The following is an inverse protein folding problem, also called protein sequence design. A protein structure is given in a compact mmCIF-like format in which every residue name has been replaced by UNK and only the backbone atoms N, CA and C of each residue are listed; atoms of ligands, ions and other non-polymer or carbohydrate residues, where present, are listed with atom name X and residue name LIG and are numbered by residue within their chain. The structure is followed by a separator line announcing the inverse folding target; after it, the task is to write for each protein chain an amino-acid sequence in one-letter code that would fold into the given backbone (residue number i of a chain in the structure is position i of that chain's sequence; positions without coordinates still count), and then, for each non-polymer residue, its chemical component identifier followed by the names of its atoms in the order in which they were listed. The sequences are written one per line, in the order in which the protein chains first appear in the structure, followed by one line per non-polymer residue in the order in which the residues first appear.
data_IF_486218008749
#
_entry.id   IF_486218008749
#
_cell.length_a   1.000
_cell.length_b   1.000
_cell.length_c   1.000
_cell.angle_alpha   90.00
_cell.angle_beta   90.00
_cell.angle_gamma   90.00
#
_symmetry.space_group_name_H-M   'P 1'
#
loop_
_entity.id
_entity.type
_entity.pdbx_description
1 polymer ?
#
# COMPACT_ATOMS: atom_id res chain seq x y z
N UNK A 1 2.71 13.69 -16.25
CA UNK A 1 3.78 13.90 -15.57
C UNK A 1 4.59 13.57 -14.22
N UNK A 2 3.20 14.73 -13.53
CA UNK A 2 3.52 14.64 -12.00
C UNK A 2 3.44 13.27 -11.08
N UNK A 3 2.41 12.53 -11.62
CA UNK A 3 2.62 10.63 -11.38
C UNK A 3 3.79 10.23 -11.39
N UNK A 4 4.47 10.56 -12.64
CA UNK A 4 5.70 9.75 -12.73
C UNK A 4 6.44 9.48 -12.45
N UNK A 5 6.58 10.94 -11.42
CA UNK A 5 7.80 11.17 -10.13
C UNK A 5 8.05 10.47 -9.18
N UNK A 6 7.01 9.91 -8.93
CA UNK A 6 7.14 9.06 -7.34
C UNK A 6 7.26 7.56 -8.33
N UNK A 7 7.61 7.02 -9.26
CA UNK A 7 7.42 6.00 -10.16
C UNK A 7 8.99 5.39 -10.91
N UNK A 8 9.77 6.85 -10.44
CA UNK A 8 10.93 6.97 -11.11
C UNK A 8 12.17 7.09 -10.13
N UNK A 9 13.32 5.76 -10.16
CA UNK A 9 13.79 5.89 -8.67
C UNK A 9 15.20 5.99 -9.34
N UNK A 10 16.15 7.18 -8.70
CA UNK A 10 17.75 7.08 -9.36
C UNK A 10 18.76 5.87 -8.79
N UNK A 11 19.13 5.52 -9.74
CA UNK A 11 19.86 4.15 -8.98
C UNK A 11 21.01 5.20 -8.13
N UNK A 12 21.88 3.74 -7.32
CA UNK A 12 23.14 4.21 -6.50
C UNK A 12 24.33 4.46 -8.20
N UNK A 13 24.59 4.13 -9.33
CA UNK A 13 25.25 4.86 -10.27
C UNK A 13 25.43 6.58 -10.42
N UNK A 14 23.99 6.85 -10.15
CA UNK A 14 23.48 8.02 -10.42
C UNK A 14 23.25 8.28 -11.93
N UNK A 15 23.33 7.41 -12.45
CA UNK A 15 23.49 7.18 -13.73
C UNK A 15 22.14 6.79 -14.57
N UNK A 16 21.64 5.76 -13.95
CA UNK A 16 20.34 5.07 -14.56
C UNK A 16 19.48 5.14 -13.31
N UNK A 17 17.99 4.65 -13.83
CA UNK A 17 16.73 4.71 -13.32
C UNK A 17 16.21 3.40 -13.35
N UNK A 18 14.86 3.01 -12.30
CA UNK A 18 14.75 2.48 -11.75
C UNK A 18 13.06 2.86 -12.40
N UNK A 19 12.15 2.01 -13.03
CA UNK A 19 10.69 2.13 -13.26
C UNK A 19 10.19 1.13 -12.71
N UNK A 20 9.17 1.84 -12.20
CA UNK A 20 7.87 0.62 -10.99
C UNK A 20 6.25 0.80 -11.71
N UNK A 21 6.12 0.11 -12.54
CA UNK A 21 4.43 0.13 -12.82
C UNK A 21 4.02 -0.09 -11.67
N UNK A 22 2.43 0.27 -11.97
CA UNK A 22 1.57 0.02 -10.84
C UNK A 22 0.67 -1.65 -10.89
N UNK A 23 0.68 -2.49 -9.74
CA UNK A 23 0.30 -3.30 -9.50
C UNK A 23 -0.49 -3.89 -8.83
N UNK A 24 -1.72 -3.47 -8.61
CA UNK A 24 -3.10 -3.28 -7.70
C UNK A 24 -2.63 -4.77 -7.21
N UNK A 25 -2.41 -4.66 -5.67
CA UNK A 25 -2.43 -6.20 -5.06
C UNK A 25 -1.33 -7.31 -5.04
N UNK A 26 -0.71 -6.70 -6.37
CA UNK A 26 0.59 -7.83 -6.92
C UNK A 26 -0.67 -9.01 -7.28
N UNK A 27 -1.60 -8.75 -8.31
CA UNK A 27 -2.17 -9.41 -9.33
C UNK A 27 -1.84 -8.93 -10.35
N UNK A 28 -1.05 -9.83 -11.36
CA UNK A 28 -1.20 -10.17 -12.81
C UNK A 28 -1.62 -11.11 -13.86
N UNK A 29 -1.45 -10.37 -14.79
CA UNK A 29 -1.87 -11.73 -15.80
C UNK A 29 -0.99 -11.57 -16.66
N UNK A 30 -0.37 -13.08 -17.83
CA UNK A 30 0.42 -13.29 -18.71
C UNK A 30 1.02 -12.04 -19.79
N UNK A 31 -0.15 -11.62 -20.26
CA UNK A 31 0.34 -10.47 -21.01
C UNK A 31 0.89 -9.30 -20.19
N UNK A 32 0.52 -8.82 -19.07
CA UNK A 32 1.10 -8.04 -17.93
C UNK A 32 2.56 -8.29 -17.48
N UNK A 33 2.98 -10.00 -17.71
CA UNK A 33 4.49 -10.28 -17.45
C UNK A 33 4.97 -10.20 -18.54
N UNK A 34 4.92 -9.95 -20.01
CA UNK A 34 5.39 -10.15 -20.76
C UNK A 34 5.63 -8.73 -21.57
N UNK A 35 4.47 -7.80 -21.34
CA UNK A 35 4.64 -6.43 -21.18
C UNK A 35 5.80 -6.02 -20.87
N UNK A 36 5.78 -5.96 -19.28
CA UNK A 36 7.39 -5.65 -18.50
C UNK A 36 8.19 -6.10 -18.83
N UNK A 37 8.65 -7.68 -19.28
CA UNK A 37 9.33 -8.43 -19.96
C UNK A 37 10.01 -7.78 -21.08
N UNK A 38 9.46 -8.07 -22.18
CA UNK A 38 9.19 -6.64 -23.54
C UNK A 38 10.21 -5.33 -23.58
N UNK A 39 9.01 -4.36 -22.61
CA UNK A 39 10.17 -3.06 -22.13
C UNK A 39 11.56 -3.52 -21.66
N UNK A 40 11.48 -4.53 -20.58
CA UNK A 40 12.80 -4.61 -20.10
C UNK A 40 13.92 -5.01 -21.14
N UNK A 41 13.56 -6.42 -21.94
CA UNK A 41 14.75 -6.11 -22.63
C UNK A 41 14.85 -5.21 -24.21
N UNK A 42 13.62 -4.72 -24.38
CA UNK A 42 13.94 -3.52 -25.29
C UNK A 42 15.08 -1.87 -25.04
N UNK A 43 14.71 -2.12 -23.62
CA UNK A 43 15.53 -0.95 -22.94
C UNK A 43 17.13 -1.50 -22.43
N UNK A 44 17.45 -2.62 -22.22
CA UNK A 44 18.93 -3.22 -21.85
C UNK A 44 18.83 -3.44 -20.42
N UNK A 45 17.26 -3.33 -19.69
CA UNK A 45 17.44 -3.44 -18.25
C UNK A 45 18.12 -4.04 -17.58
N UNK A 46 19.17 -3.48 -16.67
CA UNK A 46 20.27 -4.57 -16.15
C UNK A 46 19.12 -5.55 -14.80
N UNK A 47 18.28 -5.46 -14.44
CA UNK A 47 17.06 -6.30 -13.69
C UNK A 47 15.78 -6.30 -13.81
N UNK A 48 14.98 -6.99 -13.77
CA UNK A 48 13.64 -7.19 -13.00
C UNK A 48 13.67 -7.58 -11.51
N UNK A 49 13.08 -6.30 -10.60
CA UNK A 49 13.31 -6.68 -9.32
C UNK A 49 11.61 -6.49 -8.95
N UNK A 50 11.30 -8.18 -8.24
CA UNK A 50 9.87 -8.21 -7.30
C UNK A 50 10.45 -7.42 -5.78
N UNK A 51 9.79 -6.43 -5.40
CA UNK A 51 9.85 -5.86 -4.29
C UNK A 51 8.74 -6.15 -3.40
N UNK A 52 9.24 -5.63 -1.39
CA UNK A 52 8.82 -5.95 -0.49
C UNK A 52 7.04 -6.16 -0.84
N UNK A 53 6.67 -5.20 -1.59
CA UNK A 53 5.60 -4.22 -1.89
C UNK A 53 4.76 -5.40 -2.90
N UNK A 54 5.04 -6.32 -3.37
CA UNK A 54 4.30 -6.87 -4.26
C UNK A 54 4.53 -6.45 -5.73
N UNK A 55 5.29 -5.84 -6.48
CA UNK A 55 5.58 -5.17 -7.45
C UNK A 55 6.86 -5.24 -8.21
N UNK A 56 7.10 -5.25 -9.50
CA UNK A 56 8.07 -5.54 -10.47
C UNK A 56 8.75 -4.34 -10.93
N UNK A 57 9.86 -4.15 -10.20
CA UNK A 57 10.71 -2.98 -10.92
C UNK A 57 11.87 -3.21 -11.89
N UNK A 58 11.40 -2.21 -12.72
CA UNK A 58 12.51 -2.45 -13.82
C UNK A 58 13.55 -1.40 -13.58
N UNK A 59 14.91 -1.99 -13.43
CA UNK A 59 16.26 -1.42 -13.01
C UNK A 59 16.93 -1.18 -13.85
N UNK A 60 17.59 0.23 -14.05
CA UNK A 60 18.98 0.01 -14.84
C UNK A 60 19.04 0.95 -16.44
N UNK A 61 17.31 1.47 -16.22
CA UNK A 61 16.87 2.28 -17.85
C UNK A 61 18.03 3.76 -17.68
N UNK A 62 18.74 4.01 -18.87
CA UNK A 62 19.38 5.07 -19.34
C UNK A 62 18.19 6.28 -19.12
N UNK A 63 18.19 7.75 -18.73
CA UNK A 63 17.41 8.78 -18.14
C UNK A 63 16.89 8.60 -19.86
N UNK A 64 17.35 9.17 -20.93
CA UNK A 64 17.05 9.49 -21.83
C UNK A 64 15.80 8.13 -22.29
N UNK A 65 15.69 7.15 -21.98
CA UNK A 65 14.69 6.23 -22.31
C UNK A 65 13.62 5.72 -21.57
N UNK A 66 13.74 6.64 -20.25
CA UNK A 66 12.87 6.56 -19.15
C UNK A 66 11.17 6.69 -19.94
N UNK A 67 10.78 7.88 -20.61
CA UNK A 67 9.95 8.31 -20.85
C UNK A 67 9.50 7.56 -21.86
N UNK A 68 10.09 7.28 -22.73
CA UNK A 68 10.11 5.80 -23.96
C UNK A 68 9.58 4.76 -23.38
N UNK A 69 9.90 4.19 -22.24
CA UNK A 69 9.86 3.25 -21.71
C UNK A 69 8.46 3.43 -20.69
N UNK A 70 8.07 4.22 -20.53
CA UNK A 70 6.91 4.58 -19.99
C UNK A 70 5.71 4.49 -20.84
N UNK A 71 5.73 5.02 -22.01
CA UNK A 71 5.04 4.85 -23.08
C UNK A 71 4.82 3.80 -23.79
N UNK A 72 5.69 2.58 -23.69
CA UNK A 72 5.23 1.35 -24.27
C UNK A 72 5.08 0.32 -23.08
N UNK A 73 4.58 0.45 -21.55
CA UNK A 73 4.47 0.11 -20.81
C UNK A 73 3.16 0.45 -20.85
N UNK A 74 2.54 1.73 -21.14
CA UNK A 74 1.34 2.23 -20.81
C UNK A 74 0.81 1.72 -19.80
N UNK A 75 1.02 1.75 -19.04
CA UNK A 75 0.81 1.23 -17.30
C UNK A 75 1.14 2.27 -16.23
N UNK A 76 -0.23 2.22 -15.50
CA UNK A 76 0.15 3.88 -14.22
C UNK A 76 1.28 2.94 -13.34
N UNK A 77 1.73 4.48 -13.20
CA UNK A 77 2.51 4.35 -12.08
C UNK A 77 2.79 4.42 -11.03
N UNK A 78 3.17 3.65 -10.65
CA UNK A 78 2.87 2.41 -9.07
C UNK A 78 3.20 3.21 -7.62
N UNK A 79 4.23 4.35 -8.04
CA UNK A 79 3.70 5.44 -6.97
C UNK A 79 4.78 4.42 -5.62
N UNK A 80 6.59 4.46 -6.29
CA UNK A 80 7.70 4.25 -5.42
C UNK A 80 8.05 4.38 -4.62
N UNK A 81 8.27 6.10 -4.47
CA UNK A 81 8.76 6.87 -3.65
C UNK A 81 7.82 7.93 -3.23
N UNK A 82 7.91 9.30 -2.07
CA UNK A 82 6.65 10.17 -2.44
C UNK A 82 6.35 10.09 -0.71
N UNK A 83 5.58 11.08 -0.25
CA UNK A 83 4.90 11.00 0.97
C UNK A 83 3.03 11.03 0.59
N UNK A 84 3.14 9.65 0.33
CA UNK A 84 2.02 8.63 -0.54
C UNK A 84 1.39 7.27 -0.03
N UNK A 85 0.28 7.16 -0.14
CA UNK A 85 -0.35 5.86 -0.10
C UNK A 85 1.22 5.11 -1.19
N UNK A 86 1.30 4.20 -0.95
CA UNK A 86 2.18 2.93 -1.69
C UNK A 86 1.09 2.19 -2.26
N UNK A 87 1.66 0.76 -2.57
CA UNK A 87 0.96 -0.34 -3.25
C UNK A 87 0.02 -0.44 -1.63
N UNK A 88 -1.27 -0.96 -2.18
CA UNK A 88 -1.96 -1.95 -1.11
C UNK A 88 -1.27 -3.31 -1.35
N UNK A 89 -0.93 -4.04 -0.38
CA UNK A 89 -0.78 -5.56 -0.95
C UNK A 89 -2.07 -6.57 -0.31
N UNK A 90 -2.63 -7.03 -0.45
CA UNK A 90 -3.69 -8.15 -0.61
C UNK A 90 -3.27 -9.61 -0.45
N UNK A 91 -3.73 -10.49 0.72
CA UNK A 91 -3.60 -12.29 0.26
C UNK A 91 -4.32 -12.47 -0.90
N UNK A 92 -4.42 -13.45 -1.21
CA UNK A 92 -5.20 -14.32 -2.57
C UNK A 92 -6.57 -14.64 -2.23
N UNK A 93 -7.36 -14.05 -0.23
CA UNK A 93 -8.30 -14.26 -0.49
C UNK A 93 -9.60 -15.43 -0.53
N UNK A 94 -11.06 -15.50 -0.29
CA UNK A 94 -11.53 -16.79 -1.17
C UNK A 94 -11.48 -16.66 -2.31
N UNK A 95 -10.89 -15.70 -3.02
CA UNK A 95 -10.50 -15.86 -4.55
C UNK A 95 -10.14 -17.69 -4.47
N UNK A 96 -8.85 -17.51 -4.08
CA UNK A 96 -7.80 -18.74 -4.38
C UNK A 96 -7.29 -18.99 -3.01
N UNK A 97 -7.46 -19.11 -1.50
CA UNK A 97 -7.16 -19.28 -0.66
C UNK A 97 -7.93 -20.32 0.43
N UNK A 98 -7.79 -21.60 0.82
CA UNK A 98 -9.32 -21.85 1.20
C UNK A 98 -9.17 -21.92 2.67
N UNK A 99 -8.18 -21.02 3.37
CA UNK A 99 -7.94 -20.51 4.55
C UNK A 99 -8.54 -19.61 4.61
N UNK A 100 -9.05 -18.45 3.82
CA UNK A 100 -9.36 -17.24 3.97
C UNK A 100 -10.80 -17.88 4.69
N UNK A 101 -11.61 -16.54 5.46
CA UNK A 101 -12.52 -16.38 6.10
C UNK A 101 -13.30 -15.13 5.34
N UNK A 102 -12.49 -14.04 4.58
CA UNK A 102 -13.01 -12.81 3.99
C UNK A 102 -11.98 -12.62 2.92
N UNK A 103 -13.05 -12.00 1.91
CA UNK A 103 -12.49 -11.65 0.42
C UNK A 103 -11.45 -10.65 0.50
N UNK A 104 -10.69 -11.18 0.78
CA UNK A 104 -8.95 -10.21 1.05
C UNK A 104 -9.07 -9.30 -0.18
N UNK A 105 -8.61 -9.91 -1.34
CA UNK A 105 -8.45 -10.00 -2.39
C UNK A 105 -9.82 -8.25 -3.19
N UNK A 106 -10.85 -8.63 -3.43
CA UNK A 106 -12.00 -7.16 -3.34
C UNK A 106 -11.69 -6.48 -2.84
N UNK A 107 -11.54 -6.36 -1.31
CA UNK A 107 -11.36 -5.05 -0.57
C UNK A 107 -9.83 -4.54 -0.38
N UNK A 108 -8.76 -5.30 -1.16
CA UNK A 108 -7.43 -5.09 -1.13
C UNK A 108 -8.00 -4.13 -2.68
N UNK A 109 -8.47 -4.49 -3.75
CA UNK A 109 -8.37 -3.74 -4.81
C UNK A 109 -9.22 -2.55 -5.03
N UNK A 110 -10.12 -2.42 -3.76
CA UNK A 110 -11.72 -1.18 -3.57
C UNK A 110 -10.33 -0.72 -2.79
N UNK A 111 -9.71 -0.48 -1.65
CA UNK A 111 -8.55 0.29 -0.91
C UNK A 111 -7.37 0.66 -2.06
N UNK A 112 -7.37 -0.01 -2.73
CA UNK A 112 -6.05 0.57 -3.88
C UNK A 112 -6.54 1.77 -4.80
N UNK A 113 -7.94 1.09 -5.37
CA UNK A 113 -8.46 2.41 -6.41
C UNK A 113 -8.87 3.29 -5.50
N UNK A 114 -9.15 3.54 -4.25
CA UNK A 114 -9.23 4.67 -4.03
C UNK A 114 -8.09 5.19 -2.77
N UNK A 115 -7.20 4.53 -2.54
CA UNK A 115 -6.14 5.31 -1.76
C UNK A 115 -4.83 5.01 -2.74
N UNK A 116 -4.31 4.52 -3.89
CA UNK A 116 -3.36 4.57 -4.30
C UNK A 116 -2.93 5.53 -4.95
N UNK A 117 -1.57 6.47 -4.44
CA UNK A 117 -1.06 7.64 -4.72
C UNK A 117 -1.88 8.89 -4.02
N UNK A 118 -2.40 8.65 -2.90
CA UNK A 118 -3.48 9.72 -2.03
C UNK A 118 -2.02 10.17 -1.05
N UNK A 119 -1.88 12.22 -1.12
CA UNK A 119 -0.95 12.34 -0.80
C UNK A 119 -1.55 12.06 1.11
N UNK A 120 -0.46 12.38 1.84
CA UNK A 120 -0.69 12.05 3.20
C UNK A 120 1.08 12.28 3.37
N UNK A 121 0.86 12.76 4.89
CA UNK A 121 1.70 13.51 5.84
C UNK A 121 2.83 12.77 5.78
N UNK A 122 3.50 11.29 5.45
CA UNK A 122 4.64 10.47 5.07
C UNK A 122 3.97 9.45 4.64
N UNK A 123 4.93 8.51 3.73
CA UNK A 123 4.69 7.36 3.47
C UNK A 123 3.74 6.18 4.01
N UNK A 124 2.81 5.99 3.51
CA UNK A 124 1.63 4.82 4.07
C UNK A 124 1.54 3.73 3.18
N UNK A 125 1.87 2.66 3.98
CA UNK A 125 1.55 1.43 3.26
C UNK A 125 -0.08 0.56 4.19
N UNK A 126 -0.73 -0.09 3.15
CA UNK A 126 -1.79 -0.64 3.70
C UNK A 126 -1.45 -2.22 3.12
N UNK A 127 -2.50 -2.73 3.60
CA UNK A 127 -2.95 -3.94 3.68
C UNK A 127 -4.29 -4.55 3.90
N UNK A 128 -4.41 -5.94 3.42
CA UNK A 128 -5.88 -6.95 3.38
C UNK A 128 -5.11 -8.10 3.55
N UNK A 129 -5.95 -9.07 4.47
CA UNK A 129 -5.75 -10.04 4.65
C UNK A 129 -7.24 -10.96 5.08
N UNK A 130 -7.39 -12.08 4.27
CA UNK A 130 -8.26 -12.15 4.47
C UNK A 130 -8.73 -13.32 5.91
N UNK A 131 -7.79 -13.74 6.83
CA UNK A 131 -7.31 -14.63 7.88
C UNK A 131 -6.67 -13.71 8.55
N UNK A 132 -6.41 -14.31 9.76
CA UNK A 132 -5.67 -14.30 10.86
C UNK A 132 -3.90 -14.83 10.70
N UNK A 133 -3.95 -15.18 9.63
CA UNK A 133 -2.27 -15.68 9.48
C UNK A 133 -1.44 -14.42 8.57
N UNK A 134 -2.30 -13.19 8.33
CA UNK A 134 -2.43 -12.01 7.83
C UNK A 134 -1.13 -12.54 6.84
N UNK A 135 -1.01 -12.75 5.51
CA UNK A 135 -0.04 -12.63 4.53
C UNK A 135 0.88 -12.05 4.10
N UNK A 136 -0.55 -10.68 4.05
CA UNK A 136 -0.33 -9.17 3.79
C UNK A 136 0.53 -8.74 4.38
N UNK A 137 1.10 -9.21 5.93
CA UNK A 137 2.18 -8.64 7.30
C UNK A 137 0.97 -7.35 7.78
N UNK A 138 -0.08 -7.51 7.76
CA UNK A 138 -1.04 -6.41 8.17
C UNK A 138 -0.66 -6.10 9.54
N UNK A 139 -0.10 -6.50 10.50
CA UNK A 139 0.55 -6.07 11.79
C UNK A 139 1.71 -5.22 11.65
N UNK A 140 2.61 -4.76 10.89
CA UNK A 140 3.44 -3.58 10.13
C UNK A 140 2.78 -3.31 9.11
N UNK A 141 1.81 -3.04 8.36
CA UNK A 141 1.09 -1.66 7.95
C UNK A 141 0.58 -0.51 8.68
N UNK A 142 0.45 0.62 8.03
CA UNK A 142 0.22 1.67 8.61
C UNK A 142 -1.48 1.48 8.72
N UNK A 143 -2.18 0.93 8.04
CA UNK A 143 -3.85 0.56 7.85
C UNK A 143 -3.68 -0.84 7.15
N UNK A 144 -4.60 -1.32 8.33
CA UNK A 144 -5.11 -2.90 7.53
C UNK A 144 -6.59 -2.92 8.06
N UNK A 145 -6.91 -4.52 7.01
CA UNK A 145 -7.98 -4.98 7.49
C UNK A 145 -7.54 -6.59 7.32
N UNK A 146 -7.60 -7.37 8.79
CA UNK A 146 -7.32 -8.61 8.90
C UNK A 146 -8.59 -9.99 9.03
N UNK A 147 -9.53 -10.41 8.41
CA UNK A 147 -10.25 -11.48 8.40
C UNK A 147 -10.28 -12.09 9.33
N UNK A 148 -11.56 -12.24 10.16
CA UNK A 148 -12.05 -13.34 11.25
C UNK A 148 -12.91 -13.94 10.47
N UNK A 149 -13.66 -15.18 11.05
CA UNK A 149 -14.90 -15.51 10.66
C UNK A 149 -16.22 -14.68 11.30
N UNK A 150 -16.25 -13.92 12.14
CA UNK A 150 -16.93 -12.85 12.75
C UNK A 150 -16.97 -11.73 11.64
N UNK A 151 -15.87 -11.16 11.13
CA UNK A 151 -15.86 -9.57 9.85
C UNK A 151 -14.33 -9.83 10.13
N UNK A 152 -14.15 -8.22 10.21
CA UNK A 152 -12.80 -7.52 9.99
C UNK A 152 -12.29 -7.08 11.09
N UNK A 153 -10.79 -7.07 11.38
CA UNK A 153 -10.45 -6.62 12.48
C UNK A 153 -9.81 -5.25 11.91
N UNK A 154 -10.23 -3.78 12.13
CA UNK A 154 -9.29 -3.11 11.71
C UNK A 154 -7.93 -2.52 12.42
N UNK A 155 -6.53 -2.33 11.83
CA UNK A 155 -5.80 -2.72 12.66
C UNK A 155 -4.85 -1.02 12.14
N UNK A 156 -4.07 -0.43 12.85
CA UNK A 156 -3.71 0.42 12.41
C UNK A 156 -1.98 0.86 13.16
N UNK A 157 -0.77 1.35 12.81
CA UNK A 157 0.13 2.10 12.96
C UNK A 157 1.01 1.31 12.90
N UNK A 158 1.20 0.31 11.97
CA UNK A 158 2.41 -0.86 12.13
C UNK A 158 3.56 -0.09 11.00
N UNK A 159 4.77 -0.25 10.88
CA UNK A 159 6.24 0.51 10.70
C UNK A 159 6.78 -0.75 10.65
N UNK A 160 7.24 -1.42 9.52
CA UNK A 160 7.98 -2.31 9.03
C UNK A 160 9.43 -2.04 8.65
N UNK A 161 10.02 -0.70 9.27
CA UNK A 161 11.32 0.01 9.31
C UNK A 161 11.52 0.41 10.12
N UNK A 162 13.37 0.51 10.09
CA UNK A 162 13.97 1.77 10.76
C UNK A 162 13.84 0.99 12.59
N UNK A 163 12.46 1.62 12.49
CA UNK A 163 12.15 1.86 14.29
C UNK A 163 10.89 0.73 14.31
N UNK A 164 11.18 -0.13 14.14
CA UNK A 164 9.67 -1.28 14.18
C UNK A 164 8.66 -0.91 15.03
N UNK A 165 7.61 -0.87 14.38
CA UNK A 165 5.98 -1.18 15.66
C UNK A 165 4.78 -1.87 15.37
N UNK A 166 4.50 -2.47 16.08
CA UNK A 166 3.03 -3.94 15.58
C UNK A 166 2.21 -2.83 15.47
N UNK A 167 1.32 -3.03 14.41
CA UNK A 167 0.06 -2.01 14.52
C UNK A 167 -0.98 -2.65 15.78
N UNK A 168 -1.66 -1.62 16.32
CA UNK A 168 -2.63 -1.84 17.04
C UNK A 168 -3.94 -1.98 16.44
N UNK A 169 -5.08 -2.68 17.44
CA UNK A 169 -5.95 -3.31 17.16
C UNK A 169 -6.93 -1.84 17.55
N UNK A 170 -7.81 -1.29 16.25
CA UNK A 170 -8.52 -0.02 16.51
C UNK A 170 -9.92 -0.76 16.55
N UNK A 171 -10.59 -1.62 15.70
CA UNK A 171 -11.67 -2.19 16.30
C UNK A 171 -11.78 -3.62 15.68
N UNK A 172 -12.71 -4.78 15.97
CA UNK A 172 -12.79 -6.01 15.74
C UNK A 172 -14.20 -6.64 15.45
N UNK A 173 -14.38 -7.69 14.78
CA UNK A 173 -15.61 -8.10 14.32
C UNK A 173 -16.49 -7.11 13.55
N UNK A 174 -16.06 -6.38 12.48
CA UNK A 174 -16.55 -5.03 11.67
C UNK A 174 -17.53 -6.01 10.02
N UNK A 175 -18.50 -5.60 10.53
CA UNK A 175 -19.06 -5.95 9.08
C UNK A 175 -18.21 -5.12 7.67
N UNK A 176 -18.17 -5.59 6.76
CA UNK A 176 -17.46 -5.11 5.59
C UNK A 176 -17.46 -3.73 5.48
N UNK A 177 -19.12 -2.87 5.21
CA UNK A 177 -19.14 -2.05 5.08
C UNK A 177 -18.69 -1.01 5.96
N UNK A 178 -18.74 -1.28 7.45
CA UNK A 178 -18.35 -0.59 8.48
C UNK A 178 -17.08 -0.69 8.19
N UNK A 179 -16.10 -1.54 8.07
CA UNK A 179 -14.68 -1.98 8.15
C UNK A 179 -14.42 -0.62 7.15
N UNK A 180 -14.76 -0.91 6.01
CA UNK A 180 -14.48 0.24 5.25
C UNK A 180 -14.44 1.61 5.35
N UNK A 181 -15.60 2.17 6.36
CA UNK A 181 -16.18 3.39 6.84
C UNK A 181 -15.16 3.56 7.42
N UNK A 182 -15.20 2.67 8.39
CA UNK A 182 -13.55 2.58 9.86
C UNK A 182 -12.73 3.30 9.12
N UNK A 183 -12.58 2.37 8.21
CA UNK A 183 -10.65 2.82 7.50
C UNK A 183 -10.44 3.99 7.04
N UNK A 184 -11.87 3.99 6.17
CA UNK A 184 -11.89 5.76 5.74
C UNK A 184 -11.47 7.09 6.62
N UNK A 185 -11.88 6.61 8.04
CA UNK A 185 -12.23 7.88 8.91
C UNK A 185 -10.93 7.25 9.30
N UNK A 186 -10.26 6.75 9.72
CA UNK A 186 -8.99 6.36 10.31
C UNK A 186 -7.89 7.51 9.15
N UNK A 187 -7.80 6.99 7.60
CA UNK A 187 -7.21 8.21 6.67
C UNK A 187 -7.67 9.42 6.85
N UNK A 188 -8.68 9.92 6.91
CA UNK A 188 -9.04 11.40 7.27
C UNK A 188 -8.68 12.17 8.23
N UNK A 189 -8.51 11.28 9.25
CA UNK A 189 -7.95 11.72 10.73
C UNK A 189 -6.73 11.57 10.71
N UNK A 190 -5.92 10.81 10.10
CA UNK A 190 -4.27 10.66 10.11
C UNK A 190 -4.00 11.99 9.13
N UNK A 191 -5.08 12.47 8.15
CA UNK A 191 -4.75 13.40 7.24
C UNK A 191 -4.59 14.86 7.81
N UNK A 192 -5.10 14.91 8.65
CA UNK A 192 -5.42 15.87 9.13
C UNK A 192 -4.38 16.08 10.59
N UNK A 193 -4.38 15.28 11.39
CA UNK A 193 -3.58 14.95 12.60
C UNK A 193 -2.26 14.78 12.70
N UNK A 194 -1.93 13.92 11.29
CA UNK A 194 -0.67 13.77 11.41
C UNK A 194 0.54 14.53 10.89
N UNK A 195 1.70 15.10 11.57
CA UNK A 195 2.67 15.83 11.41
C UNK A 195 3.50 15.64 9.91
N UNK A 196 4.08 16.52 9.75
CA UNK A 196 5.13 16.08 8.13
C UNK A 196 6.09 15.05 8.75
N UNK A 197 6.08 14.12 7.49
CA UNK A 197 7.12 12.94 8.15
C UNK A 197 6.67 12.01 8.68
N UNK A 198 5.61 12.09 9.52
CA UNK A 198 4.86 11.53 10.16
C UNK A 198 4.00 10.22 10.23
N UNK A 199 4.34 8.91 10.61
CA UNK A 199 3.09 7.92 10.24
C UNK A 199 2.24 7.41 11.54
N UNK A 200 0.93 6.95 10.72
CA UNK A 200 -0.23 6.59 11.96
C UNK A 200 0.54 6.24 13.11
N UNK A 201 1.58 5.01 12.90
CA UNK A 201 2.14 4.71 14.38
C UNK A 201 2.67 5.46 15.67
N UNK A 202 3.29 6.30 15.07
CA UNK A 202 3.92 7.44 15.89
C UNK A 202 2.98 9.20 15.93
N UNK A 203 2.06 9.20 15.44
CA UNK A 203 0.88 9.96 15.49
C UNK A 203 -0.14 9.03 16.61
N UNK A 204 0.02 8.10 16.96
CA UNK A 204 -0.72 7.31 17.48
C UNK A 204 0.20 7.33 18.91
N UNK A 205 1.41 6.93 19.09
CA UNK A 205 2.40 7.45 20.00
C UNK A 205 1.99 8.22 20.59
N UNK A 206 1.94 9.25 20.05
CA UNK A 206 1.97 11.14 20.32
C UNK A 206 0.72 11.18 20.80
N UNK A 207 -0.59 11.07 20.21
CA UNK A 207 -1.43 11.48 21.10
C UNK A 207 -2.95 10.95 21.68
N UNK A 208 -2.31 9.16 21.80
CA UNK A 208 -2.67 8.14 22.25
C UNK A 208 -3.89 7.65 21.68
N UNK A 209 -3.64 5.97 21.73
CA UNK A 209 -4.17 5.44 20.76
C UNK A 209 -5.85 5.13 21.05
N UNK A 210 -6.04 5.84 22.83
CA UNK A 210 -8.02 6.06 22.67
C UNK A 210 -8.37 7.08 21.88
N UNK A 211 -7.59 8.30 21.99
CA UNK A 211 -8.23 9.01 20.98
C UNK A 211 -8.26 9.06 19.41
N UNK A 212 -7.48 8.52 18.75
CA UNK A 212 -7.58 7.71 17.72
C UNK A 212 -8.83 6.70 17.35
N UNK A 213 -8.97 5.76 18.39
CA UNK A 213 -9.94 4.96 18.51
C UNK A 213 -11.60 5.67 18.25
N UNK A 214 -11.68 6.70 19.44
CA UNK A 214 -12.80 6.86 19.38
C UNK A 214 -12.98 8.23 18.20
N UNK A 215 -12.18 8.40 17.89
CA UNK A 215 -12.61 9.65 16.58
C UNK A 215 -12.86 8.39 15.17
N UNK A 216 -12.55 6.88 15.30
CA UNK A 216 -12.29 6.49 13.82
C UNK A 216 -13.40 5.28 14.13
N UNK A 217 -14.17 5.73 15.82
CA UNK A 217 -15.52 5.03 15.69
C UNK A 217 -16.57 5.81 15.38
N UNK A 218 -16.23 7.43 15.41
CA UNK A 218 -17.35 8.41 15.14
C UNK A 218 -17.79 8.88 16.16
N UNK A 219 -16.88 9.08 17.30
CA UNK A 219 -17.03 9.67 18.63
C UNK A 219 -16.75 11.46 18.55
N UNK A 220 -17.63 12.27 18.95
CA UNK A 220 -17.11 13.47 18.92
C UNK A 220 -15.96 13.37 20.15
N UNK A 221 -14.79 14.01 19.86
CA UNK A 221 -13.85 14.26 20.79
C UNK A 221 -14.41 15.39 22.31
N UNK A 222 -14.53 14.59 22.95
CA UNK A 222 -14.78 15.62 24.74
C UNK A 222 -14.15 17.06 24.23
N UNK A 223 -14.54 18.25 24.04
CA UNK A 223 -14.43 19.66 24.28
C UNK A 223 -13.16 19.70 25.65
#
# INVERSE_FOLDING_TARGET
MTSQKNSIVRQRDKETFAVVPHVPCGVVTPETLRKIADVSEKYEAAALKITSAARIAIVGLKEDDVPKAWDDLAMVPGQAVGKVVRSVKACPGTTFCAMAKQDALTIGMTLDEKYHGMELPSKTKMSVSGCQNQCAENCIKDASLAGTKNGWTLMAGGIGTGRPRLADIIAEDLETDEALAMFDRLIAYYKENGKKVERIGRMIDRIGLDVVKAAVAGEKAAA
#
